data_IF_737580907837
#
_entry.id   IF_737580907837
#
_cell.length_a   1.000
_cell.length_b   1.000
_cell.length_c   1.000
_cell.angle_alpha   90.00
_cell.angle_beta   90.00
_cell.angle_gamma   90.00
#
_symmetry.space_group_name_H-M   'P 1'
#
loop_
_entity.id
_entity.type
_entity.pdbx_description
1 polymer ?
#
# COMPACT_ATOMS: atom_id res chain seq x y z
N UNK A 1 -4.64 -14.37 -7.69
CA UNK A 1 -5.25 -15.97 -7.80
C UNK A 1 -4.72 -16.83 -6.57
N UNK A 2 -4.89 -17.73 -6.37
CA UNK A 2 -4.19 -18.76 -5.31
C UNK A 2 -2.70 -18.28 -5.04
N UNK A 3 -2.29 -17.87 -3.60
CA UNK A 3 -0.92 -18.01 -3.69
C UNK A 3 0.01 -16.84 -3.83
N UNK A 4 -1.23 -15.45 -3.93
CA UNK A 4 -0.98 -14.24 -4.64
C UNK A 4 -0.87 -13.73 -2.48
N UNK A 5 -0.09 -12.93 -2.60
CA UNK A 5 -0.90 -11.58 -1.74
C UNK A 5 -1.42 -10.68 -2.13
N UNK A 6 -1.94 -9.66 -1.91
CA UNK A 6 -3.27 -8.77 -1.63
C UNK A 6 -2.36 -7.25 -1.05
N UNK A 7 -2.67 -6.10 -1.64
CA UNK A 7 -2.37 -4.75 -1.30
C UNK A 7 -3.72 -4.36 -1.34
N UNK A 8 -3.73 -3.28 -0.74
CA UNK A 8 -4.74 -1.98 -1.02
C UNK A 8 -3.79 -0.55 -0.63
N UNK A 9 -4.26 0.56 -0.61
CA UNK A 9 -3.95 1.81 -0.29
C UNK A 9 -4.90 2.69 0.46
N UNK A 10 -4.69 3.63 1.26
CA UNK A 10 -5.19 4.10 2.10
C UNK A 10 -4.48 5.64 1.92
N UNK A 11 -5.09 6.35 1.13
CA UNK A 11 -3.95 7.83 1.24
C UNK A 11 -4.76 8.87 2.26
N UNK A 12 -3.82 9.16 3.59
CA UNK A 12 -4.45 10.16 4.19
C UNK A 12 -2.85 10.69 4.45
N UNK A 13 -2.47 11.46 4.08
CA UNK A 13 -1.40 12.20 4.10
C UNK A 13 -2.20 13.77 2.91
N UNK A 14 -2.90 14.36 3.84
CA UNK A 14 -2.97 15.98 3.57
C UNK A 14 -2.08 16.81 2.69
N UNK A 15 -2.13 17.80 1.74
CA UNK A 15 -1.15 18.16 1.26
C UNK A 15 -0.51 17.45 0.04
N UNK A 16 -1.13 16.18 -0.41
CA UNK A 16 -0.75 15.80 -1.04
C UNK A 16 -1.14 14.86 -2.04
N UNK A 17 -1.86 15.73 -3.31
CA UNK A 17 -2.71 15.42 -3.97
C UNK A 17 -2.94 14.06 -4.69
N UNK A 18 -1.89 14.21 -5.32
CA UNK A 18 -1.68 12.36 -5.73
C UNK A 18 -0.49 11.90 -5.68
N UNK A 19 -0.41 10.44 -5.66
CA UNK A 19 0.92 9.97 -5.81
C UNK A 19 0.84 8.09 -5.78
N UNK A 20 2.19 8.37 -6.33
CA UNK A 20 2.69 7.03 -6.88
C UNK A 20 3.65 5.72 -5.81
N UNK A 21 3.08 4.44 -5.48
CA UNK A 21 3.62 3.33 -5.43
C UNK A 21 4.14 2.08 -5.98
N UNK A 22 5.60 2.39 -5.90
CA UNK A 22 6.03 1.16 -6.54
C UNK A 22 7.15 0.58 -5.95
N UNK A 23 7.33 -0.48 -6.63
CA UNK A 23 8.79 -1.60 -6.22
C UNK A 23 9.82 -0.91 -6.50
N UNK A 24 10.96 -1.01 -5.52
CA UNK A 24 12.09 -0.35 -6.06
C UNK A 24 12.96 -0.43 -7.26
N UNK A 25 12.95 -0.25 -8.52
CA UNK A 25 13.29 -0.79 -10.06
C UNK A 25 12.63 -1.08 -10.62
N UNK A 26 10.96 -0.90 -10.44
CA UNK A 26 10.00 -1.34 -11.71
C UNK A 26 9.91 -0.34 -12.22
N UNK A 27 9.46 0.02 -13.45
CA UNK A 27 9.06 1.33 -14.11
C UNK A 27 7.16 1.07 -13.81
N UNK A 28 6.73 0.36 -13.41
CA UNK A 28 5.26 0.36 -13.48
C UNK A 28 4.92 0.22 -12.19
N UNK A 29 4.04 1.07 -11.36
CA UNK A 29 3.58 1.11 -10.48
C UNK A 29 2.39 0.23 -9.79
N UNK A 30 2.48 -0.40 -8.19
CA UNK A 30 1.83 -1.29 -7.63
C UNK A 30 0.12 -0.36 -7.74
N UNK A 31 0.65 1.18 -7.12
CA UNK A 31 -0.60 2.22 -7.21
C UNK A 31 0.23 3.30 -8.07
N UNK A 32 -0.56 3.88 -9.14
CA UNK A 32 -0.65 5.36 -9.82
C UNK A 32 -1.71 6.23 -10.18
N UNK A 33 -1.25 7.59 -9.43
CA UNK A 33 -2.00 8.31 -9.20
C UNK A 33 -2.71 8.33 -8.34
N UNK A 34 -2.47 7.88 -7.31
CA UNK A 34 -4.14 7.83 -6.22
C UNK A 34 -4.25 8.91 -5.38
N UNK A 35 -5.27 9.69 -5.81
CA UNK A 35 -5.76 10.64 -4.79
C UNK A 35 -5.85 11.03 -3.29
N UNK A 36 -5.52 12.12 -2.64
CA UNK A 36 -5.98 12.25 -1.18
C UNK A 36 -7.18 11.75 -1.04
N UNK A 37 -7.31 11.19 0.53
CA UNK A 37 -8.52 10.55 1.05
C UNK A 37 -9.11 9.59 -0.02
N UNK A 38 -8.64 8.87 -0.77
CA UNK A 38 -8.80 7.88 -1.77
C UNK A 38 -8.49 6.52 -0.73
N UNK A 39 -9.38 5.73 -0.86
CA UNK A 39 -9.19 3.74 -0.73
C UNK A 39 -8.83 2.98 -2.02
N UNK A 40 -8.11 2.42 -2.37
CA UNK A 40 -8.06 1.52 -3.28
C UNK A 40 -9.00 0.13 -3.06
N UNK A 41 -9.03 -0.43 -3.91
CA UNK A 41 -9.48 -1.95 -3.77
C UNK A 41 -8.40 -2.36 -3.31
N UNK A 42 -8.00 -3.76 -3.50
CA UNK A 42 -6.96 -5.05 -3.05
C UNK A 42 -6.65 -5.05 -4.64
N UNK A 43 -5.46 -5.14 -4.92
CA UNK A 43 -4.11 -5.41 -6.12
C UNK A 43 -4.08 -6.75 -5.90
N UNK A 44 -3.72 -7.51 -6.38
CA UNK A 44 -2.78 -8.81 -6.83
C UNK A 44 -1.40 -8.22 -6.69
N UNK A 45 -0.44 -9.06 -6.41
CA UNK A 45 0.57 -9.17 -6.41
C UNK A 45 1.93 -10.00 -5.56
N UNK A 46 2.67 -10.69 -7.01
CA UNK A 46 3.74 -11.80 -6.35
C UNK A 46 4.16 -11.51 -4.90
N UNK A 47 4.07 -12.12 -4.14
CA UNK A 47 4.69 -12.30 -2.90
C UNK A 47 6.23 -12.28 -2.50
N UNK A 48 6.30 -11.49 -1.80
CA UNK A 48 7.76 -11.01 -1.93
C UNK A 48 8.43 -10.04 -0.76
N UNK A 49 10.00 -10.05 -0.32
CA UNK A 49 10.24 -9.17 0.27
C UNK A 49 10.31 -7.70 -0.94
N UNK A 50 10.25 -6.71 -1.02
CA UNK A 50 10.69 -5.69 -1.41
C UNK A 50 10.67 -4.38 -0.94
N UNK A 51 11.81 -3.86 -1.56
CA UNK A 51 11.76 -1.86 -1.05
C UNK A 51 10.44 -1.40 -2.00
N UNK A 52 9.58 -0.52 -1.46
CA UNK A 52 9.03 0.11 -1.33
C UNK A 52 9.37 1.51 -1.90
N UNK A 53 8.55 2.71 -2.96
CA UNK A 53 8.76 3.57 -2.84
C UNK A 53 7.97 4.28 -3.27
N UNK A 54 7.71 5.60 -2.15
CA UNK A 54 6.22 5.93 -2.35
C UNK A 54 7.11 7.51 -2.89
N UNK A 55 5.78 8.15 -4.07
CA UNK A 55 6.49 9.48 -4.83
C UNK A 55 5.43 10.44 -5.01
N UNK A 56 5.17 12.02 -4.55
CA UNK A 56 4.01 12.98 -5.11
C UNK A 56 4.13 12.54 -7.06
N UNK A 57 3.08 12.56 -7.27
CA UNK A 57 2.88 12.20 -9.10
C UNK A 57 3.63 13.21 -9.78
N UNK A 58 4.36 12.72 -10.65
CA UNK A 58 4.93 13.62 -11.38
C UNK A 58 6.63 14.24 -10.58
N UNK A 59 6.84 13.90 -9.57
CA UNK A 59 8.35 14.28 -9.06
C UNK A 59 8.95 13.23 -9.75
N UNK A 60 10.19 13.91 -9.77
CA UNK A 60 11.64 13.23 -9.61
C UNK A 60 12.34 12.90 -9.41
N UNK A 61 12.13 13.76 -7.71
CA UNK A 61 13.23 13.27 -6.73
C UNK A 61 12.68 12.12 -5.92
N UNK A 62 13.71 12.16 -4.95
CA UNK A 62 13.32 10.57 -3.91
C UNK A 62 12.31 10.84 -3.20
N UNK A 63 11.58 9.95 -2.99
CA UNK A 63 10.40 9.31 -2.46
C UNK A 63 10.68 8.96 -0.91
N UNK A 64 9.41 8.61 -0.51
CA UNK A 64 10.01 7.99 0.83
C UNK A 64 10.14 6.25 0.46
N UNK A 65 11.26 5.78 0.70
CA UNK A 65 11.80 4.42 0.72
C UNK A 65 11.36 3.95 2.05
N UNK A 66 10.62 2.38 1.92
CA UNK A 66 10.69 1.59 2.99
C UNK A 66 11.27 0.42 2.56
N UNK A 67 12.33 -0.27 3.55
CA UNK A 67 12.85 -1.76 2.98
C UNK A 67 12.27 -2.83 3.67
N UNK A 68 12.39 -3.95 3.34
CA UNK A 68 11.63 -5.08 3.68
C UNK A 68 11.00 -5.14 4.00
N UNK A 69 10.15 -4.64 3.13
CA UNK A 69 8.73 -5.16 3.07
C UNK A 69 7.62 -6.44 2.76
N UNK A 70 7.59 -7.59 3.84
CA UNK A 70 7.91 -8.35 3.33
C UNK A 70 6.14 -8.65 3.00
N UNK A 71 5.86 -9.68 1.79
CA UNK A 71 4.42 -9.52 1.45
C UNK A 71 4.33 -11.14 1.25
N UNK A 72 3.49 -12.09 2.31
CA UNK A 72 3.60 -13.36 2.21
C UNK A 72 2.17 -14.05 1.34
N UNK A 73 2.42 -14.86 1.14
CA UNK A 73 1.44 -15.73 -0.03
C UNK A 73 0.13 -15.31 1.22
N UNK A 74 -1.12 -15.44 0.01
CA UNK A 74 -2.41 -15.70 1.11
C UNK A 74 -2.84 -14.40 1.54
N UNK A 75 -2.10 -13.47 1.76
CA UNK A 75 -2.27 -12.35 3.12
C UNK A 75 -2.68 -11.41 2.45
N UNK A 76 -3.44 -10.30 2.92
CA UNK A 76 -4.24 -9.08 2.75
C UNK A 76 -3.19 -8.10 3.31
N UNK A 77 -2.74 -7.15 2.19
CA UNK A 77 -2.11 -5.85 3.54
C UNK A 77 -2.81 -4.27 3.23
N UNK A 78 -2.62 -3.70 3.96
CA UNK A 78 -2.87 -1.82 3.25
C UNK A 78 -1.86 -1.48 4.09
N UNK A 79 -1.26 -0.77 2.60
CA UNK A 79 -0.66 0.74 2.68
C UNK A 79 -1.00 1.77 3.18
N UNK A 80 -1.17 2.07 4.59
CA UNK A 80 -1.67 3.74 4.62
C UNK A 80 -0.53 4.92 4.91
N UNK A 81 -0.93 5.83 3.99
CA UNK A 81 -0.01 6.75 3.73
C UNK A 81 -0.52 8.07 4.63
N UNK A 82 1.00 8.38 5.47
CA UNK A 82 0.35 9.50 6.40
C UNK A 82 1.15 10.88 6.88
N UNK A 83 1.41 11.77 7.12
CA UNK A 83 1.87 12.74 7.22
C UNK A 83 1.64 14.50 6.05
N UNK A 84 2.35 14.67 5.61
CA UNK A 84 1.78 15.45 4.71
C UNK A 84 1.69 17.08 5.29
N UNK A 85 1.58 17.98 4.23
CA UNK A 85 1.13 19.18 4.80
C UNK A 85 2.05 19.36 6.08
N UNK A 86 3.64 19.56 5.37
CA UNK A 86 4.88 20.42 6.11
C UNK A 86 5.28 19.48 6.78
N UNK A 87 5.04 18.14 7.05
CA UNK A 87 5.18 17.19 7.77
C UNK A 87 5.98 15.92 7.15
N UNK A 88 6.71 15.14 7.94
CA UNK A 88 7.86 14.39 6.82
C UNK A 88 6.50 12.89 6.14
N UNK A 89 6.53 12.56 5.31
CA UNK A 89 5.91 11.35 4.45
C UNK A 89 6.28 9.91 5.26
N UNK A 90 4.86 9.19 5.34
CA UNK A 90 5.36 7.88 6.55
C UNK A 90 4.16 6.73 5.72
N UNK A 91 4.90 5.78 5.36
CA UNK A 91 3.73 4.22 5.00
C UNK A 91 3.85 3.65 6.08
N UNK A 92 2.75 2.86 6.57
CA UNK A 92 2.22 1.87 7.57
C UNK A 92 2.15 0.87 6.65
N UNK A 93 2.67 -0.62 6.60
CA UNK A 93 2.21 -1.51 6.06
C UNK A 93 1.52 -2.32 7.25
N UNK A 94 0.41 -2.79 6.94
CA UNK A 94 -0.59 -3.57 8.13
C UNK A 94 -0.84 -4.38 6.90
N UNK A 95 -0.76 -5.98 8.17
CA UNK A 95 -1.68 -7.19 7.55
C UNK A 95 -3.09 -7.41 7.88
N UNK A 96 -3.70 -7.03 7.01
CA UNK A 96 -5.37 -7.08 7.42
C UNK A 96 -5.36 -8.38 7.81
N UNK A 97 -5.95 -8.70 9.26
CA UNK A 97 -6.23 -9.98 9.85
C UNK A 97 -7.66 -10.32 9.46
N UNK A 98 -7.97 -11.37 8.34
CA UNK A 98 -9.51 -11.62 8.26
C UNK A 98 -9.52 -12.59 9.03
N UNK A 99 -11.05 -12.11 10.11
CA UNK A 99 -11.60 -12.63 10.99
C UNK A 99 -12.31 -13.54 10.77
N UNK A 100 -12.16 -15.19 11.11
CA UNK A 100 -12.58 -16.01 10.33
C UNK A 100 -14.25 -15.66 10.09
N UNK A 101 -14.92 -16.10 9.00
CA UNK A 101 -16.42 -15.98 9.31
C UNK A 101 -17.13 -16.46 10.23
N UNK A 102 -17.51 -15.86 11.53
CA UNK A 102 -18.51 -16.29 12.24
C UNK A 102 -19.37 -17.12 12.08
N UNK A 103 -19.64 -18.12 11.98
CA UNK A 103 -20.81 -19.12 12.24
C UNK A 103 -21.46 -19.02 12.92
N UNK A 104 -22.41 -18.38 12.54
CA UNK A 104 -23.59 -17.95 13.40
C UNK A 104 -23.98 -18.98 13.38
N UNK A 105 -24.06 -20.04 14.44
CA UNK A 105 -24.36 -21.53 14.89
C UNK A 105 -25.65 -20.62 15.68
N UNK A 106 -26.72 -20.85 15.18
CA UNK A 106 -28.53 -20.87 15.30
C UNK A 106 -28.53 -22.24 16.21
N UNK A 107 -28.74 -21.61 17.22
CA UNK A 107 -29.11 -22.73 18.22
C UNK A 107 -30.83 -22.76 17.81
#
# INVERSE_FOLDING_TARGET
>A
GPGKAKVRLIHAAPGIDKLDIFRAGDEEGIFSGQSFAQVTEYKEIDPATIELTVRKRGSKTDGLKLKDVKLERNKLYTFVLLGGEGKPLACKVIEDELLPRREIRNK
#
